data_IF_467177183362
#
_entry.id   IF_467177183362
#
_cell.length_a   1.000
_cell.length_b   1.000
_cell.length_c   1.000
_cell.angle_alpha   90.00
_cell.angle_beta   90.00
_cell.angle_gamma   90.00
#
_symmetry.space_group_name_H-M   'P 1'
#
loop_
_entity.id
_entity.type
_entity.pdbx_description
1 polymer ?
#
# COMPACT_ATOMS: atom_id res chain seq x y z
N UNK A 1 -6.83 -15.46 -12.05
CA UNK A 1 -6.37 -14.81 -13.14
C UNK A 1 -5.85 -13.76 -12.12
N UNK A 2 -6.38 -12.90 -10.96
CA UNK A 2 -6.18 -11.48 -10.11
C UNK A 2 -5.55 -11.95 -9.17
N UNK A 3 -4.61 -12.49 -9.28
CA UNK A 3 -3.86 -12.57 -7.41
C UNK A 3 -2.50 -11.61 -7.61
N UNK A 4 -2.09 -11.49 -6.49
CA UNK A 4 -1.41 -10.28 -5.54
C UNK A 4 -0.29 -10.34 -6.53
N UNK A 5 0.64 -9.36 -7.32
CA UNK A 5 1.44 -8.99 -7.95
C UNK A 5 1.86 -7.59 -8.03
N UNK A 6 3.25 -7.82 -8.26
CA UNK A 6 3.94 -6.63 -7.83
C UNK A 6 4.15 -6.09 -6.26
N UNK A 7 4.94 -4.94 -6.15
CA UNK A 7 5.06 -3.97 -4.94
C UNK A 7 4.30 -4.11 -3.66
N UNK A 8 2.76 -3.89 -4.48
CA UNK A 8 1.71 -3.79 -3.05
C UNK A 8 1.01 -4.90 -3.17
N UNK A 9 0.75 -6.18 -3.82
CA UNK A 9 0.51 -7.13 -3.84
C UNK A 9 -1.06 -6.83 -4.51
N UNK A 10 -0.79 -6.41 -5.53
CA UNK A 10 -2.65 -5.78 -6.61
C UNK A 10 -3.40 -7.47 -6.83
N UNK A 11 -4.68 -7.14 -6.14
CA UNK A 11 -5.40 -8.73 -5.69
C UNK A 11 -6.78 -7.84 -6.23
N UNK A 12 -7.39 -8.85 -6.93
CA UNK A 12 -8.81 -8.72 -7.00
C UNK A 12 -9.05 -7.57 -8.27
N UNK A 13 -10.14 -8.41 -9.64
CA UNK A 13 -10.36 -8.01 -10.23
C UNK A 13 -10.70 -6.80 -10.12
N UNK A 14 -11.66 -6.33 -9.73
CA UNK A 14 -11.73 -4.78 -9.32
C UNK A 14 -10.79 -3.92 -9.37
N UNK A 15 -9.72 -4.37 -8.67
CA UNK A 15 -8.21 -3.12 -8.28
C UNK A 15 -7.43 -3.18 -9.98
N UNK A 16 -7.49 -4.48 -10.27
CA UNK A 16 -6.72 -4.44 -11.30
C UNK A 16 -7.43 -3.08 -12.86
N UNK A 17 -8.82 -3.59 -12.64
CA UNK A 17 -9.59 -2.18 -13.68
C UNK A 17 -8.98 -1.11 -13.18
N UNK A 18 -9.45 -0.67 -11.68
CA UNK A 18 -9.57 1.07 -11.26
C UNK A 18 -7.61 1.33 -11.83
N UNK A 19 -6.79 0.61 -11.34
CA UNK A 19 -5.24 1.03 -11.42
C UNK A 19 -5.01 0.65 -13.25
N UNK A 20 -5.71 -0.16 -13.89
CA UNK A 20 -5.45 0.12 -15.88
C UNK A 20 -6.10 1.15 -15.81
N UNK A 21 -7.44 1.23 -15.84
CA UNK A 21 -8.36 2.84 -15.95
C UNK A 21 -7.55 4.25 -15.66
N UNK A 22 -6.84 4.07 -14.56
CA UNK A 22 -5.82 5.68 -14.05
C UNK A 22 -4.66 5.63 -14.87
N UNK A 23 -4.25 4.40 -15.20
CA UNK A 23 -2.66 4.25 -15.64
C UNK A 23 -2.59 4.23 -17.11
N UNK A 24 -3.80 3.99 -17.75
CA UNK A 24 -4.05 3.69 -19.43
C UNK A 24 -3.40 2.69 -20.09
N UNK A 25 -4.08 1.14 -18.84
CA UNK A 25 -3.62 0.28 -19.29
C UNK A 25 -4.17 -0.67 -19.17
N UNK A 26 -4.50 -1.81 -19.88
CA UNK A 26 -5.54 -2.90 -19.80
C UNK A 26 -5.14 -3.69 -19.58
N UNK A 27 -5.33 -3.64 -17.77
CA UNK A 27 -4.46 -4.40 -16.74
C UNK A 27 -6.26 -5.82 -16.32
N UNK A 28 -7.16 -5.36 -16.79
CA UNK A 28 -8.25 -6.25 -16.96
C UNK A 28 -7.84 -7.66 -17.97
N UNK A 29 -7.89 -7.25 -19.41
CA UNK A 29 -7.37 -8.18 -20.37
C UNK A 29 -5.80 -8.82 -20.25
N UNK A 30 -4.72 -8.15 -19.22
CA UNK A 30 -3.44 -8.42 -19.32
C UNK A 30 -3.40 -8.08 -17.67
N UNK A 31 -3.50 -9.12 -16.92
CA UNK A 31 -3.37 -8.92 -15.54
C UNK A 31 -2.27 -9.43 -15.01
N UNK A 32 -1.41 -10.32 -15.68
CA UNK A 32 0.18 -10.74 -15.81
C UNK A 32 1.43 -9.52 -16.42
N UNK A 33 0.78 -8.56 -16.80
CA UNK A 33 1.67 -6.94 -17.36
C UNK A 33 2.72 -6.90 -15.71
N UNK A 34 1.78 -7.10 -14.60
CA UNK A 34 2.12 -6.60 -13.64
C UNK A 34 3.41 -7.38 -12.92
N UNK A 35 3.28 -8.57 -13.12
CA UNK A 35 4.25 -9.01 -13.09
C UNK A 35 5.88 -9.04 -13.57
N UNK A 36 5.24 -9.11 -15.39
CA UNK A 36 6.34 -8.86 -16.70
C UNK A 36 7.04 -7.74 -16.44
N UNK A 37 6.40 -6.60 -15.91
CA UNK A 37 6.55 -5.02 -16.58
C UNK A 37 7.20 -4.01 -15.13
N UNK A 38 8.16 -4.01 -14.83
CA UNK A 38 8.78 -3.54 -13.53
C UNK A 38 7.88 -2.08 -13.55
N UNK A 39 8.05 -1.41 -14.88
CA UNK A 39 7.47 0.24 -14.67
C UNK A 39 6.27 0.11 -14.45
N UNK A 40 5.57 -0.73 -15.20
CA UNK A 40 3.96 -1.07 -14.41
C UNK A 40 3.80 -1.42 -13.15
N UNK A 41 4.51 -2.64 -12.71
CA UNK A 41 4.58 -3.17 -11.33
C UNK A 41 4.98 -1.84 -10.11
N UNK A 42 5.50 -1.22 -10.29
CA UNK A 42 5.77 0.20 -9.73
C UNK A 42 4.61 1.27 -9.69
N UNK A 43 4.22 1.13 -10.70
CA UNK A 43 3.22 2.42 -11.15
C UNK A 43 1.64 2.30 -10.60
N UNK A 44 1.70 0.24 -10.45
CA UNK A 44 0.27 -0.03 -9.57
C UNK A 44 0.85 0.19 -8.14
N UNK A 45 1.88 0.14 -7.69
CA UNK A 45 2.25 0.31 -6.13
C UNK A 45 1.87 1.75 -6.22
N UNK A 46 2.43 2.70 -6.62
CA UNK A 46 2.23 3.97 -6.36
C UNK A 46 1.11 4.85 -6.84
N UNK A 47 0.24 3.91 -7.65
CA UNK A 47 -1.42 4.20 -8.05
C UNK A 47 -2.27 3.47 -6.48
N UNK A 48 -1.60 3.07 -5.92
CA UNK A 48 -2.47 2.38 -4.83
C UNK A 48 -1.94 3.54 -3.39
N UNK A 49 -0.92 3.49 -3.25
CA UNK A 49 -0.44 4.76 -2.49
C UNK A 49 -1.20 6.22 -2.50
N UNK A 50 -0.93 6.58 -4.05
CA UNK A 50 -1.62 7.77 -4.04
C UNK A 50 -2.86 7.85 -4.01
N UNK A 51 -3.73 6.88 -3.95
CA UNK A 51 -5.08 7.36 -4.34
C UNK A 51 -6.58 6.39 -4.15
N UNK A 52 -5.47 5.05 -3.07
CA UNK A 52 -6.68 4.22 -2.24
C UNK A 52 -6.91 4.46 -1.26
N UNK A 53 -7.82 4.51 -0.79
CA UNK A 53 -8.04 4.56 1.09
C UNK A 53 -8.26 3.38 1.33
N UNK A 54 -8.12 2.01 0.71
CA UNK A 54 -8.07 0.53 1.09
C UNK A 54 -9.29 0.19 2.36
N UNK A 55 -8.61 -0.23 3.32
CA UNK A 55 -9.31 -0.40 4.66
C UNK A 55 -9.72 0.66 5.57
N UNK A 56 -8.67 1.95 4.95
CA UNK A 56 -8.73 2.95 5.80
C UNK A 56 -9.63 4.24 5.01
N UNK A 57 -9.38 5.29 5.98
CA UNK A 57 -10.14 6.55 5.51
C UNK A 57 -9.32 7.73 4.58
N UNK A 58 -8.13 6.91 3.78
CA UNK A 58 -7.70 7.84 3.78
C UNK A 58 -6.39 7.30 2.73
N UNK A 59 -5.89 7.75 1.63
CA UNK A 59 -4.43 7.56 0.58
C UNK A 59 -3.42 7.27 1.97
N UNK A 60 -2.09 6.34 1.90
CA UNK A 60 -1.41 5.97 2.44
C UNK A 60 -0.51 7.42 2.67
N UNK A 61 -0.53 8.00 1.03
CA UNK A 61 0.73 9.05 1.07
C UNK A 61 0.14 10.44 1.56
N UNK A 62 -1.51 10.28 1.40
CA UNK A 62 -1.88 11.32 2.61
C UNK A 62 -1.93 11.32 3.94
N UNK A 63 -1.59 10.32 4.65
CA UNK A 63 -1.05 10.02 6.33
C UNK A 63 0.21 10.44 6.26
N UNK A 64 1.15 10.15 5.56
CA UNK A 64 2.57 10.68 5.79
C UNK A 64 2.67 12.25 5.39
N UNK A 65 1.82 13.04 4.62
CA UNK A 65 2.23 14.59 4.35
C UNK A 65 1.60 15.11 5.33
N UNK A 66 0.56 14.38 5.32
CA UNK A 66 -0.34 15.61 6.51
C UNK A 66 -0.31 14.97 7.67
N UNK A 67 0.83 14.41 8.48
CA UNK A 67 1.40 14.13 9.87
C UNK A 67 0.51 13.41 10.21
N UNK A 68 -0.53 11.87 9.99
CA UNK A 68 -1.28 11.91 10.49
C UNK A 68 -0.72 10.47 11.27
N UNK A 69 0.01 10.02 10.31
CA UNK A 69 1.00 8.60 11.18
C UNK A 69 1.12 7.65 10.21
N UNK A 70 2.41 6.71 10.47
CA UNK A 70 2.44 5.26 9.44
C UNK A 70 1.32 4.30 10.01
N UNK A 71 0.64 4.66 11.19
CA UNK A 71 -0.36 3.72 11.28
C UNK A 71 -1.67 3.75 10.41
N UNK A 72 -2.31 4.93 9.77
CA UNK A 72 -2.80 4.97 9.12
C UNK A 72 -2.64 4.38 7.71
N UNK A 73 -1.48 3.95 7.54
CA UNK A 73 -0.86 3.39 6.02
C UNK A 73 -0.80 1.86 5.62
N UNK A 74 -0.53 1.40 7.10
CA UNK A 74 -0.99 0.51 7.52
C UNK A 74 -2.59 -0.23 7.48
N UNK A 75 -3.40 0.58 7.87
CA UNK A 75 -4.70 1.13 8.24
C UNK A 75 -5.43 0.52 6.49
N UNK A 76 -4.91 1.88 6.00
CA UNK A 76 -5.18 1.40 4.52
C UNK A 76 -4.94 0.50 3.60
N UNK A 77 -3.62 -0.31 3.68
CA UNK A 77 -3.18 -1.36 3.01
C UNK A 77 -4.01 -2.61 3.85
N UNK A 78 -3.82 -3.25 4.87
CA UNK A 78 -4.52 -3.95 5.43
C UNK A 78 -4.98 -3.68 7.15
N UNK A 79 -5.70 -2.86 7.07
CA UNK A 79 -6.28 -2.25 8.14
C UNK A 79 -7.54 -3.27 8.98
N UNK A 80 -8.16 -3.49 7.86
CA UNK A 80 -9.54 -4.52 8.35
C UNK A 80 -8.85 -5.81 8.76
N UNK A 81 -7.57 -5.91 8.29
CA UNK A 81 -7.43 -7.29 9.54
C UNK A 81 -6.19 -7.16 10.45
N UNK A 82 -5.47 -6.32 9.92
CA UNK A 82 -4.29 -6.00 11.35
C UNK A 82 -4.76 -5.36 11.99
N UNK A 83 -5.17 -4.36 11.88
CA UNK A 83 -5.71 -3.28 13.03
C UNK A 83 -6.62 -3.08 14.15
N UNK A 84 -6.28 -2.29 15.25
CA UNK A 84 -7.78 -2.73 16.12
C UNK A 84 -7.64 -3.98 17.17
N UNK A 85 -6.62 -4.45 16.80
CA UNK A 85 -6.09 -5.74 17.90
C UNK A 85 -5.95 -7.08 17.18
N UNK A 86 -6.48 -7.27 15.37
CA UNK A 86 -6.07 -8.23 14.86
C UNK A 86 -6.00 -8.39 15.04
N UNK A 87 -4.01 -8.23 14.33
CA UNK A 87 -2.83 -9.02 14.23
C UNK A 87 -2.26 -8.21 14.53
N UNK A 88 -1.32 -7.64 16.25
CA UNK A 88 -0.52 -7.09 16.46
C UNK A 88 0.85 -7.24 16.03
N UNK A 89 1.12 -8.74 15.88
CA UNK A 89 2.36 -9.43 15.48
C UNK A 89 3.28 -8.54 13.81
N UNK A 90 1.69 -8.57 12.95
CA UNK A 90 2.03 -7.69 11.79
C UNK A 90 2.21 -6.40 12.02
N UNK A 91 1.31 -5.72 12.88
CA UNK A 91 1.43 -4.06 12.83
C UNK A 91 3.19 -3.88 13.25
N UNK A 92 3.49 -4.46 15.06
CA UNK A 92 4.43 -4.28 15.11
C UNK A 92 5.82 -4.78 14.16
N UNK A 93 5.36 -5.81 13.19
CA UNK A 93 6.98 -6.21 12.37
C UNK A 93 6.74 -4.94 11.00
N UNK A 94 5.34 -4.19 10.45
CA UNK A 94 5.23 -3.44 9.99
C UNK A 94 6.06 -2.18 10.56
N UNK A 95 5.75 -1.86 11.90
CA UNK A 95 6.45 -0.73 12.15
C UNK A 95 8.12 -0.56 12.59
N UNK A 96 8.30 -1.79 12.87
CA UNK A 96 9.92 -2.26 12.65
C UNK A 96 10.87 -1.93 11.69
N UNK A 97 10.21 -2.73 10.70
CA UNK A 97 10.68 -2.55 9.56
C UNK A 97 10.69 -0.92 8.80
N UNK A 98 9.92 -0.11 8.96
CA UNK A 98 9.32 1.08 8.59
C UNK A 98 10.37 1.75 9.41
N UNK A 99 11.00 1.66 10.43
CA UNK A 99 11.90 2.65 11.58
C UNK A 99 13.42 1.90 11.19
N UNK A 100 13.59 1.04 10.82
CA UNK A 100 14.67 0.15 10.02
C UNK A 100 14.91 1.60 8.98
N UNK A 101 13.90 1.46 7.88
CA UNK A 101 13.84 2.50 6.57
C UNK A 101 14.60 4.08 6.74
N UNK A 102 13.53 4.42 8.25
CA UNK A 102 14.03 5.90 8.44
C UNK A 102 15.35 5.91 9.10
N UNK A 103 15.45 5.24 10.21
CA UNK A 103 16.91 5.37 10.58
C UNK A 103 18.17 5.08 9.02
N UNK A 104 17.85 4.30 8.25
CA UNK A 104 18.79 4.24 7.26
C UNK A 104 18.93 5.24 6.17
N UNK A 105 17.84 6.12 6.28
CA UNK A 105 17.47 7.56 5.43
C UNK A 105 17.87 9.24 6.08
N UNK A 106 18.17 8.70 7.86
CA UNK A 106 18.49 9.56 8.66
C UNK A 106 17.09 10.84 8.67
N UNK A 107 15.80 9.68 8.66
CA UNK A 107 14.56 11.10 9.20
C UNK A 107 14.21 10.05 10.46
N UNK A 108 13.57 11.17 10.56
CA UNK A 108 12.37 10.56 12.37
C UNK A 108 11.44 9.85 11.52
N UNK A 109 10.89 8.95 11.67
CA UNK A 109 9.60 8.14 11.39
C UNK A 109 8.17 8.68 12.09
N UNK A 110 8.24 9.87 12.74
CA UNK A 110 7.13 10.72 13.02
C UNK A 110 6.41 10.05 14.40
N UNK A 111 4.84 10.50 14.51
CA UNK A 111 4.00 10.19 15.35
C UNK A 111 3.16 8.66 14.96
N UNK A 112 2.53 8.27 16.05
CA UNK A 112 1.22 7.39 15.74
C UNK A 112 1.52 6.30 14.73
N UNK A 113 2.73 5.34 14.59
CA UNK A 113 2.93 4.57 14.05
C UNK A 113 2.25 2.93 13.62
N UNK A 114 1.37 3.26 15.42
CA UNK A 114 0.36 1.76 15.25
C UNK A 114 -1.10 1.97 14.64
N UNK A 115 -1.69 0.94 14.45
CA UNK A 115 -3.12 0.76 14.32
C UNK A 115 -3.65 -0.69 14.90
#
# INVERSE_FOLDING_TARGET
>A
RYFGRGPIQLSWNYNYCAAGAALGLDLRADPGRVSRDATVAWRTGLWFWMTQSGAGSMPAHRAIVDNRGFGETIRTINGALECNGGIPAQVQSRIDRYRQLCQLLGVDPGPNLGC
#
